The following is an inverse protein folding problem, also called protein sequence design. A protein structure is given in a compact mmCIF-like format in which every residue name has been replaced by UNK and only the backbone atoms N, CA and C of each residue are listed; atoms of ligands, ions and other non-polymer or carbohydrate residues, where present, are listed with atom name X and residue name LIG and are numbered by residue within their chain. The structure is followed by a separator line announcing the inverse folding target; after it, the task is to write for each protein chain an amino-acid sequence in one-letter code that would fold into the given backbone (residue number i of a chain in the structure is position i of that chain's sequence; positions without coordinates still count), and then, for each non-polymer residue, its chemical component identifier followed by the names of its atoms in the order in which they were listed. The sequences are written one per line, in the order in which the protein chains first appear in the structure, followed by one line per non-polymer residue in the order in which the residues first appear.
data_IF_497808197880
#
_entry.id   IF_497808197880
#
_cell.length_a   1.000
_cell.length_b   1.000
_cell.length_c   1.000
_cell.angle_alpha   90.00
_cell.angle_beta   90.00
_cell.angle_gamma   90.00
#
_symmetry.space_group_name_H-M   'P 1'
#
loop_
_entity.id
_entity.type
_entity.pdbx_description
1 polymer ?
#
# COMPACT_ATOMS: atom_id res chain seq x y z
N UNK A 1 -31.59 28.77 -6.11
CA UNK A 1 -31.23 27.36 -5.96
C UNK A 1 -29.71 27.63 -5.91
N UNK A 2 -29.53 26.96 -5.12
CA UNK A 2 -28.04 26.48 -4.59
C UNK A 2 -27.34 25.08 -5.01
N UNK A 3 -26.20 25.33 -5.99
CA UNK A 3 -25.88 23.64 -6.37
C UNK A 3 -25.70 22.75 -4.88
N UNK A 4 -26.29 21.52 -5.17
CA UNK A 4 -26.04 20.74 -4.05
C UNK A 4 -24.77 20.44 -4.70
N UNK A 5 -23.53 20.66 -3.66
CA UNK A 5 -22.45 19.96 -3.36
C UNK A 5 -22.37 18.70 -2.85
N UNK A 6 -22.43 17.70 -4.31
CA UNK A 6 -22.14 16.53 -3.86
C UNK A 6 -20.85 16.09 -4.28
N UNK A 7 -20.27 15.73 -3.25
CA UNK A 7 -18.97 15.48 -3.42
C UNK A 7 -19.33 14.29 -4.06
N UNK A 8 -18.35 14.39 -5.37
CA UNK A 8 -18.22 13.31 -6.14
C UNK A 8 -17.38 12.43 -6.10
N UNK A 9 -17.69 11.00 -5.61
CA UNK A 9 -17.26 10.09 -4.93
C UNK A 9 -15.67 9.91 -5.36
N UNK A 10 -15.85 9.68 -6.79
CA UNK A 10 -15.13 9.85 -7.95
C UNK A 10 -13.59 10.43 -7.33
N UNK A 11 -13.60 12.09 -7.44
CA UNK A 11 -12.79 12.76 -7.42
C UNK A 11 -12.11 12.52 -5.60
N UNK A 12 -12.33 12.36 -4.61
CA UNK A 12 -12.31 12.04 -3.50
C UNK A 12 -11.23 10.48 -3.38
N UNK A 13 -11.96 9.42 -4.17
CA UNK A 13 -10.84 8.30 -4.25
C UNK A 13 -10.42 8.32 -4.90
N UNK A 14 -10.05 8.75 -6.28
CA UNK A 14 -8.61 9.24 -6.65
C UNK A 14 -7.63 9.44 -5.75
N UNK A 15 -7.55 11.13 -5.33
CA UNK A 15 -7.15 11.19 -4.61
C UNK A 15 -6.47 10.28 -3.59
N UNK A 16 -7.17 9.68 -2.65
CA UNK A 16 -7.25 8.61 -1.66
C UNK A 16 -6.03 7.28 -2.45
N UNK A 17 -6.65 7.11 -3.33
CA UNK A 17 -5.95 5.93 -4.58
C UNK A 17 -4.49 6.32 -4.57
N UNK A 18 -4.25 7.59 -5.47
CA UNK A 18 -3.51 8.17 -5.93
C UNK A 18 -1.89 8.56 -4.77
N UNK A 19 -2.84 8.64 -2.99
CA UNK A 19 -1.85 8.21 -1.97
C UNK A 19 -1.01 7.40 -1.90
N UNK A 20 -2.20 6.32 -1.34
CA UNK A 20 -1.63 5.01 -1.01
C UNK A 20 -0.76 4.19 -2.18
N UNK A 21 -0.75 4.48 -3.48
CA UNK A 21 0.29 4.18 -4.38
C UNK A 21 1.26 5.06 -4.32
N UNK A 22 1.62 6.66 -4.03
CA UNK A 22 2.72 6.78 -3.59
C UNK A 22 3.23 6.41 -2.42
N UNK A 23 2.65 5.86 -1.45
CA UNK A 23 3.03 5.30 -0.11
C UNK A 23 3.57 4.19 -0.13
N UNK A 24 3.05 3.56 -0.89
CA UNK A 24 3.38 2.02 -0.82
C UNK A 24 4.89 2.48 -1.52
N UNK A 25 5.10 3.10 -2.88
CA UNK A 25 6.25 2.90 -3.65
C UNK A 25 7.77 3.47 -2.61
N UNK A 26 6.78 4.55 -2.01
CA UNK A 26 7.74 4.69 -0.59
C UNK A 26 8.30 3.92 0.02
N UNK A 27 7.30 2.63 0.85
CA UNK A 27 7.79 1.82 1.55
C UNK A 27 8.47 0.78 0.58
N UNK A 28 8.50 0.38 -0.36
CA UNK A 28 9.80 -0.45 -1.72
C UNK A 28 10.74 0.24 -1.15
N UNK A 29 11.15 1.49 -1.58
CA UNK A 29 12.40 2.16 -1.77
C UNK A 29 12.84 2.08 -0.05
N UNK A 30 12.34 2.26 0.57
CA UNK A 30 12.87 2.08 2.41
C UNK A 30 13.18 0.48 2.27
N UNK A 31 12.27 -0.03 2.29
CA UNK A 31 12.82 -1.30 2.40
C UNK A 31 13.78 -2.05 1.41
N UNK A 32 13.93 -1.86 0.24
CA UNK A 32 15.15 -1.99 -0.97
C UNK A 32 16.34 -1.07 -0.17
N UNK A 33 17.06 0.35 0.77
CA UNK A 33 17.40 1.22 1.19
C UNK A 33 18.19 0.14 2.68
N UNK A 34 17.11 -0.48 2.85
CA UNK A 34 17.32 -1.14 4.68
C UNK A 34 17.73 -2.60 4.22
N UNK A 35 17.71 -3.03 2.91
CA UNK A 35 17.93 -4.69 2.89
C UNK A 35 19.46 -4.35 2.59
N UNK A 36 19.87 -3.32 1.59
CA UNK A 36 21.09 -2.91 0.87
C UNK A 36 22.22 -2.50 2.05
N UNK A 37 21.77 -1.66 3.66
CA UNK A 37 22.38 -1.17 4.73
C UNK A 37 22.37 -2.95 5.18
N UNK A 38 21.43 -3.98 5.65
CA UNK A 38 22.02 -4.96 5.93
C UNK A 38 23.05 -5.94 5.44
N UNK A 39 22.69 -5.82 3.99
CA UNK A 39 23.75 -6.57 3.06
C UNK A 39 25.25 -5.97 3.52
N UNK A 40 25.09 -4.76 3.75
CA UNK A 40 26.62 -3.85 3.73
C UNK A 40 27.10 -4.22 5.23
N UNK A 41 26.38 -4.28 5.96
CA UNK A 41 26.34 -4.15 7.39
C UNK A 41 27.36 -5.57 8.36
N UNK A 42 26.83 -6.83 7.03
CA UNK A 42 26.92 -8.26 7.34
C UNK A 42 28.46 -8.43 6.70
N UNK A 43 28.25 -7.73 5.27
CA UNK A 43 29.98 -7.64 4.47
C UNK A 43 30.94 -7.40 5.87
N UNK A 44 30.71 -6.25 6.28
CA UNK A 44 31.97 -5.24 7.34
C UNK A 44 31.48 -6.26 8.51
N UNK A 45 30.93 -6.93 9.04
CA UNK A 45 30.90 -8.07 9.99
C UNK A 45 31.72 -9.33 9.71
N UNK A 46 31.61 -10.04 8.55
CA UNK A 46 32.46 -10.91 8.18
C UNK A 46 34.08 -10.51 8.27
N UNK A 47 34.28 -9.65 7.54
CA UNK A 47 35.64 -8.88 7.25
C UNK A 47 36.04 -9.04 8.93
N UNK A 48 34.99 -8.50 9.87
CA UNK A 48 35.93 -7.89 11.05
C UNK A 48 36.29 -9.26 11.93
N UNK A 49 35.13 -10.12 11.76
CA UNK A 49 35.26 -11.64 12.55
C UNK A 49 36.53 -12.56 11.96
N UNK A 50 37.07 -12.51 10.76
CA UNK A 50 37.57 -13.46 9.79
C UNK A 50 39.21 -12.70 10.36
N UNK A 51 39.38 -11.06 10.67
CA UNK A 51 40.77 -10.64 11.09
C UNK A 51 40.56 -10.65 12.85
N UNK A 52 39.95 -10.89 13.59
CA UNK A 52 39.56 -10.45 14.97
C UNK A 52 39.10 -11.23 16.14
N UNK A 53 39.75 -12.38 15.99
CA UNK A 53 39.10 -13.55 17.10
C UNK A 53 39.88 -13.30 18.28
N UNK A 54 38.45 -12.12 19.09
CA UNK A 54 38.77 -11.95 20.70
C UNK A 54 37.43 -11.71 21.35
N UNK A 55 37.17 -11.88 22.90
CA UNK A 55 36.07 -10.99 23.16
C UNK A 55 35.36 -10.28 22.91
N UNK A 56 36.27 -9.19 22.00
CA UNK A 56 35.52 -8.37 21.62
C UNK A 56 34.71 -8.50 19.85
N UNK A 57 35.04 -10.03 19.50
CA UNK A 57 34.44 -9.85 18.56
C UNK A 57 33.15 -10.55 18.29
N UNK A 58 32.64 -11.70 19.78
CA UNK A 58 31.65 -12.34 20.26
C UNK A 58 30.86 -11.24 20.27
N UNK A 59 31.34 -9.95 21.29
CA UNK A 59 30.28 -8.98 21.55
C UNK A 59 29.77 -8.32 20.14
N UNK A 60 30.32 -7.91 19.74
CA UNK A 60 30.68 -7.53 18.50
C UNK A 60 29.24 -8.61 17.26
N UNK A 61 29.29 -9.65 17.21
CA UNK A 61 28.59 -11.10 16.84
C UNK A 61 27.20 -10.78 17.63
N UNK A 62 27.39 -10.71 18.49
CA UNK A 62 25.80 -10.34 19.63
C UNK A 62 25.21 -9.28 19.64
N UNK A 63 25.76 -8.40 19.03
CA UNK A 63 24.62 -6.85 18.81
C UNK A 63 24.35 -6.95 17.82
N UNK A 64 25.20 -7.10 16.66
CA UNK A 64 24.91 -7.77 15.01
C UNK A 64 24.43 -8.48 14.90
N UNK A 65 23.61 -9.27 15.50
CA UNK A 65 22.75 -10.34 16.04
C UNK A 65 21.15 -9.95 16.03
N UNK A 66 21.74 -9.08 17.17
CA UNK A 66 20.29 -8.08 17.42
C UNK A 66 19.86 -7.36 16.28
N UNK A 67 20.83 -6.61 15.90
CA UNK A 67 20.65 -5.54 14.83
C UNK A 67 19.74 -6.37 13.33
N UNK A 68 20.29 -7.88 13.23
CA UNK A 68 19.79 -8.08 12.17
C UNK A 68 18.41 -8.83 12.70
N UNK A 69 18.02 -9.05 13.87
CA UNK A 69 16.40 -9.34 14.18
C UNK A 69 15.80 -8.31 13.81
N UNK A 70 16.25 -6.99 14.39
CA UNK A 70 15.20 -5.77 14.17
C UNK A 70 14.86 -5.49 12.95
N UNK A 71 16.52 -5.73 12.01
CA UNK A 71 16.27 -5.13 10.52
C UNK A 71 14.82 -6.52 9.98
N UNK A 72 15.15 -7.29 10.33
CA UNK A 72 13.68 -8.56 9.44
C UNK A 72 12.19 -7.52 10.37
N UNK A 73 12.41 -7.57 11.70
CA UNK A 73 10.98 -6.91 11.94
C UNK A 73 10.19 -5.80 10.97
N UNK A 74 11.56 -4.80 11.14
CA UNK A 74 11.00 -3.73 9.98
C UNK A 74 10.83 -4.13 8.96
N UNK A 75 11.42 -5.29 8.08
CA UNK A 75 10.85 -5.73 6.53
C UNK A 75 10.02 -6.22 7.00
N UNK A 76 9.43 -6.83 7.49
CA UNK A 76 8.16 -7.43 7.56
C UNK A 76 6.97 -6.36 8.00
N UNK A 77 7.19 -5.32 8.77
CA UNK A 77 6.39 -4.48 8.64
C UNK A 77 6.07 -3.41 7.40
N UNK A 78 7.23 -3.62 6.50
CA UNK A 78 7.34 -1.80 6.25
C UNK A 78 6.49 -3.58 4.39
N UNK A 79 6.54 -4.71 4.60
CA UNK A 79 5.86 -5.03 4.07
C UNK A 79 4.19 -5.65 3.81
N UNK A 80 3.92 -5.54 5.32
CA UNK A 80 2.57 -5.99 5.85
C UNK A 80 1.82 -4.36 5.60
N UNK A 81 2.53 -3.42 5.36
CA UNK A 81 2.11 -1.70 4.99
C UNK A 81 1.58 -1.44 3.91
N UNK A 82 2.50 -1.80 2.97
CA UNK A 82 2.75 -2.29 1.80
C UNK A 82 1.18 -3.21 1.04
N UNK A 83 1.05 -4.20 1.80
CA UNK A 83 0.35 -5.50 1.30
C UNK A 83 -1.22 -4.76 1.95
N UNK A 84 -1.89 -4.19 2.78
CA UNK A 84 -2.46 -3.08 3.36
C UNK A 84 -2.74 -2.19 2.72
N UNK A 85 -2.05 -1.42 1.61
CA UNK A 85 -2.10 -0.38 0.61
C UNK A 85 -2.60 -0.93 -0.39
N UNK A 86 -2.09 -2.13 -1.05
CA UNK A 86 -2.74 -2.67 -2.12
C UNK A 86 -4.01 -3.38 -1.90
N UNK A 87 -3.98 -3.62 -1.00
CA UNK A 87 -5.82 -4.26 -0.62
C UNK A 87 -6.69 -3.06 -0.36
N UNK A 88 -6.19 -1.94 0.06
CA UNK A 88 -6.97 -0.60 0.17
C UNK A 88 -7.40 -0.09 -1.28
N UNK A 89 -6.18 -0.35 -2.34
CA UNK A 89 -6.42 0.04 -3.63
C UNK A 89 -7.41 -0.65 -4.44
N UNK A 90 -7.41 -1.72 -4.30
CA UNK A 90 -7.91 -3.23 -4.60
C UNK A 90 -9.98 -3.00 -4.32
N UNK A 91 -9.79 -2.40 -3.00
CA UNK A 91 -11.15 -2.21 -1.86
C UNK A 91 -11.62 -1.26 -2.76
N UNK A 92 -10.99 -0.06 -3.29
CA UNK A 92 -11.82 1.08 -3.63
C UNK A 92 -11.77 0.72 -5.01
N UNK A 93 -11.00 0.18 -6.22
CA UNK A 93 -11.78 0.06 -7.17
C UNK A 93 -12.62 -0.93 -7.18
N UNK A 94 -12.56 -2.08 -6.25
CA UNK A 94 -14.41 -2.76 -6.34
C UNK A 94 -15.03 -2.17 -6.12
N UNK A 95 -15.41 -1.13 -5.07
CA UNK A 95 -16.20 -0.48 -4.88
C UNK A 95 -16.82 1.04 -6.05
N UNK A 96 -15.96 1.51 -6.96
CA UNK A 96 -16.60 2.16 -7.66
C UNK A 96 -16.81 1.06 -8.92
N UNK A 97 -16.37 0.15 -9.58
CA UNK A 97 -17.00 -0.86 -10.54
C UNK A 97 -19.02 -0.59 -9.65
N UNK A 98 -18.93 -1.47 -8.83
CA UNK A 98 -20.07 -1.66 -8.09
C UNK A 98 -20.99 -0.29 -8.05
N UNK A 99 -20.68 0.93 -7.75
CA UNK A 99 -20.90 1.98 -8.28
C UNK A 99 -21.79 2.44 -9.22
N UNK A 100 -20.93 2.23 -10.31
CA UNK A 100 -20.94 2.29 -11.67
C UNK A 100 -21.77 0.94 -12.00
N UNK A 101 -21.76 0.13 -11.94
CA UNK A 101 -23.08 -0.82 -12.07
C UNK A 101 -24.39 -0.19 -11.73
N UNK A 102 -24.59 -0.01 -10.56
CA UNK A 102 -25.54 0.70 -10.09
C UNK A 102 -25.93 1.46 -10.36
N UNK A 103 -25.38 2.73 -11.10
CA UNK A 103 -25.77 3.47 -11.40
C UNK A 103 -26.41 3.73 -13.17
N UNK A 104 -25.75 2.87 -13.62
CA UNK A 104 -26.05 2.18 -15.17
C UNK A 104 -27.32 1.40 -14.59
N UNK A 105 -27.35 0.53 -14.38
CA UNK A 105 -28.61 -0.51 -13.76
C UNK A 105 -30.10 0.56 -13.25
N UNK A 106 -29.46 1.97 -12.80
CA UNK A 106 -30.64 2.72 -12.12
C UNK A 106 -31.02 3.30 -13.98
N UNK A 107 -29.91 4.14 -14.47
CA UNK A 107 -30.32 4.51 -15.56
C UNK A 107 -31.34 3.97 -16.74
N UNK A 108 -30.73 2.57 -16.49
CA UNK A 108 -31.83 1.78 -17.69
C UNK A 108 -33.21 1.47 -16.44
N UNK A 109 -33.25 1.92 -15.60
CA UNK A 109 -34.82 0.79 -14.97
C UNK A 109 -35.38 2.55 -15.64
N UNK A 110 -34.86 3.64 -14.95
CA UNK A 110 -35.52 5.18 -14.87
C UNK A 110 -35.81 5.02 -16.87
N UNK A 111 -34.75 5.17 -17.65
CA UNK A 111 -34.69 5.04 -19.21
C UNK A 111 -36.37 4.24 -19.86
N UNK A 112 -36.27 2.73 -18.77
CA UNK A 112 -37.50 2.13 -19.45
C UNK A 112 -38.40 2.56 -19.12
N UNK A 113 -38.90 2.63 -17.59
CA UNK A 113 -39.72 3.28 -17.07
C UNK A 113 -40.51 4.69 -17.57
N UNK A 114 -39.53 5.79 -18.50
CA UNK A 114 -40.25 6.85 -19.08
C UNK A 114 -40.90 6.15 -20.33
N UNK A 115 -40.25 5.30 -20.83
CA UNK A 115 -40.61 4.87 -22.41
C UNK A 115 -41.57 4.20 -22.15
N UNK A 116 -42.85 3.37 -20.99
CA UNK A 116 -43.38 2.87 -20.84
C UNK A 116 -44.91 3.75 -20.33
N UNK A 117 -44.02 5.06 -19.87
CA UNK A 117 -45.15 6.04 -19.40
C UNK A 117 -45.60 7.05 -20.87
N UNK A 118 -45.16 7.11 -21.48
CA UNK A 118 -45.32 7.74 -22.85
C UNK A 118 -46.33 7.26 -23.84
N UNK A 119 -46.17 5.79 -23.53
CA UNK A 119 -47.24 5.25 -24.23
C UNK A 119 -48.72 4.89 -24.14
N UNK A 120 -49.39 5.80 -22.66
CA UNK A 120 -50.69 5.84 -22.43
C UNK A 120 -51.37 7.16 -23.43
N UNK A 121 -52.07 6.56 -24.07
CA UNK A 121 -53.02 7.77 -24.77
C UNK A 121 -53.67 8.92 -24.16
#
# INVERSE_FOLDING_TARGET
MAPTTGINPTTGQAIDLGKATQAATRLDHAHDIINGLKVRLQGHAAELAANWDSKASRSFQSVFDEFNQDFQKQLQALAEMHQKLIHTKAHYESSRDQQTDIVNRVHQLINNNVNHAGTAQ
#
